data_IF_799399453665
#
_entry.id   IF_799399453665
#
_cell.length_a   1.000
_cell.length_b   1.000
_cell.length_c   1.000
_cell.angle_alpha   90.00
_cell.angle_beta   90.00
_cell.angle_gamma   90.00
#
_symmetry.space_group_name_H-M   'P 1'
#
loop_
_entity.id
_entity.type
_entity.pdbx_description
1 polymer ?
#
# COMPACT_ATOMS: atom_id res chain seq x y z
N UNK A 1 -4.82 37.15 -30.86
CA UNK A 1 -4.33 35.79 -30.58
C UNK A 1 -3.17 35.33 -29.98
N UNK A 2 -2.42 36.29 -30.03
CA UNK A 2 -1.11 36.05 -29.13
C UNK A 2 -1.35 35.73 -27.54
N UNK A 3 -2.13 36.62 -27.08
CA UNK A 3 -2.68 36.32 -25.30
C UNK A 3 -3.50 34.75 -24.90
N UNK A 4 -4.38 34.25 -26.24
CA UNK A 4 -5.04 33.10 -26.04
C UNK A 4 -3.69 32.07 -25.86
N UNK A 5 -2.95 32.25 -26.67
CA UNK A 5 -1.94 30.88 -26.37
C UNK A 5 -0.67 30.81 -25.33
N UNK A 6 -1.30 32.10 -25.10
CA UNK A 6 -0.36 32.28 -23.59
C UNK A 6 -0.99 32.18 -22.45
N UNK A 7 -2.05 32.24 -22.36
CA UNK A 7 -3.18 31.81 -21.39
C UNK A 7 -3.68 30.06 -21.55
N UNK A 8 -3.50 29.33 -23.02
CA UNK A 8 -3.60 28.03 -22.52
C UNK A 8 -2.51 27.18 -22.38
N UNK A 9 -1.01 28.08 -22.68
CA UNK A 9 -0.30 27.70 -22.23
C UNK A 9 -0.11 27.43 -20.67
N UNK A 10 -0.12 28.56 -19.77
CA UNK A 10 -0.43 28.60 -18.43
C UNK A 10 -1.39 27.51 -17.47
N UNK A 11 -2.65 27.54 -18.31
CA UNK A 11 -3.51 26.42 -18.46
C UNK A 11 -3.06 25.15 -18.16
N UNK A 12 -2.46 24.61 -19.75
CA UNK A 12 -1.81 23.21 -19.35
C UNK A 12 -1.27 22.68 -18.43
N UNK A 13 -0.27 23.79 -18.30
CA UNK A 13 0.87 23.74 -17.20
C UNK A 13 0.57 23.66 -15.44
N UNK A 14 -0.84 24.31 -15.14
CA UNK A 14 -1.27 24.26 -14.28
C UNK A 14 -2.18 22.91 -14.41
N UNK A 15 -2.82 22.75 -15.14
CA UNK A 15 -3.47 21.03 -15.25
C UNK A 15 -2.37 20.03 -14.90
N UNK A 16 -0.71 20.27 -15.64
CA UNK A 16 0.04 19.02 -15.51
C UNK A 16 0.17 19.11 -13.68
N UNK A 17 0.34 20.29 -13.52
CA UNK A 17 0.93 20.23 -11.80
C UNK A 17 -0.46 19.74 -10.43
N UNK A 18 -1.22 19.94 -11.17
CA UNK A 18 -2.01 19.83 -10.62
C UNK A 18 -2.62 17.72 -11.09
N UNK A 19 -2.16 17.34 -11.71
CA UNK A 19 -2.37 15.79 -11.73
C UNK A 19 -0.99 15.30 -11.29
N UNK A 20 -0.03 16.30 -11.43
CA UNK A 20 1.21 15.62 -10.80
C UNK A 20 0.94 15.97 -9.18
N UNK A 21 0.72 16.55 -8.67
CA UNK A 21 0.34 16.68 -6.85
C UNK A 21 -0.68 15.68 -6.69
N UNK A 22 -1.70 15.25 -7.43
CA UNK A 22 -3.07 14.89 -7.32
C UNK A 22 -2.39 12.88 -7.00
N UNK A 23 -1.51 12.79 -8.28
CA UNK A 23 -0.84 11.91 -8.28
C UNK A 23 -0.42 11.41 -7.48
N UNK A 24 0.94 11.99 -7.06
CA UNK A 24 1.97 12.03 -5.82
C UNK A 24 1.33 11.39 -4.61
N UNK A 25 -0.11 12.51 -4.42
CA UNK A 25 -0.40 12.61 -2.90
C UNK A 25 -1.37 11.23 -2.86
N UNK A 26 -2.02 10.67 -4.18
CA UNK A 26 -2.96 9.33 -3.84
C UNK A 26 -2.18 8.31 -3.80
N UNK A 27 -0.97 8.31 -4.37
CA UNK A 27 0.13 7.14 -4.52
C UNK A 27 0.79 7.03 -3.02
N UNK A 28 0.91 8.05 -2.60
CA UNK A 28 1.38 8.20 -0.96
C UNK A 28 0.32 7.60 -0.06
N UNK A 29 -0.94 7.82 -0.05
CA UNK A 29 -1.97 7.34 0.45
C UNK A 29 -2.61 6.23 0.61
N UNK A 30 -2.44 5.55 -0.93
CA UNK A 30 -2.81 4.23 -1.50
C UNK A 30 -1.35 3.26 -0.78
N UNK A 31 -0.13 3.63 -0.85
CA UNK A 31 0.94 2.92 0.19
C UNK A 31 1.00 2.77 2.09
N UNK A 32 0.43 4.07 2.29
CA UNK A 32 0.20 4.26 3.30
C UNK A 32 -0.97 3.27 4.34
N UNK A 33 -2.35 3.24 3.63
CA UNK A 33 -3.10 1.74 3.66
C UNK A 33 -2.97 0.66 3.56
N UNK A 34 -2.30 0.83 2.63
CA UNK A 34 -1.52 -0.91 2.74
C UNK A 34 -0.94 -1.42 3.97
N UNK A 35 0.52 -0.45 4.77
CA UNK A 35 1.06 -0.43 5.55
C UNK A 35 0.06 -0.43 7.07
N UNK A 36 -0.88 0.55 7.12
CA UNK A 36 -2.45 0.10 8.05
C UNK A 36 -2.86 -0.91 7.91
N UNK A 37 -3.23 -1.64 7.06
CA UNK A 37 -3.64 -2.96 6.80
C UNK A 37 -2.89 -4.01 7.49
N UNK A 38 -1.53 -4.20 7.04
CA UNK A 38 -0.70 -4.67 7.13
C UNK A 38 -0.48 -4.97 9.03
N UNK A 39 -0.47 -3.92 9.38
CA UNK A 39 -0.26 -3.74 10.96
C UNK A 39 -1.66 -4.19 11.50
N UNK A 40 -2.75 -3.79 11.12
CA UNK A 40 -3.77 -4.20 11.73
C UNK A 40 -4.08 -5.92 11.68
N UNK A 41 -3.80 -6.71 10.53
CA UNK A 41 -3.65 -8.09 10.55
C UNK A 41 -3.12 -8.92 11.10
N UNK A 42 -1.64 -8.38 11.32
CA UNK A 42 -0.48 -8.91 12.43
C UNK A 42 -0.84 -8.33 13.66
N UNK A 43 -1.63 -7.64 14.33
CA UNK A 43 -2.40 -7.24 15.32
C UNK A 43 -3.20 -8.04 15.94
N UNK A 44 -4.84 -8.72 14.76
CA UNK A 44 -5.61 -9.04 15.01
C UNK A 44 -4.92 -10.89 15.15
N UNK A 45 -4.33 -11.08 14.17
CA UNK A 45 -3.22 -12.45 14.31
C UNK A 45 -2.41 -12.39 15.55
N UNK A 46 -1.64 -12.10 16.66
CA UNK A 46 -1.17 -11.58 17.58
C UNK A 46 -2.59 -12.38 18.61
N UNK A 47 -3.46 -11.46 18.62
CA UNK A 47 -4.52 -11.23 19.62
C UNK A 47 -5.25 -12.75 19.36
N UNK A 48 -5.76 -13.47 18.41
CA UNK A 48 -6.41 -14.47 17.88
C UNK A 48 -5.37 -16.02 18.20
N UNK A 49 -3.85 -15.91 17.78
CA UNK A 49 -2.60 -16.96 17.46
C UNK A 49 -1.96 -16.75 18.66
N UNK A 50 -1.68 -16.09 19.96
CA UNK A 50 -0.51 -15.81 20.47
C UNK A 50 0.85 -16.45 20.40
N UNK A 51 0.71 -18.00 20.15
CA UNK A 51 1.54 -18.74 20.15
C UNK A 51 2.12 -19.10 18.46
N UNK A 52 1.50 -18.39 17.46
CA UNK A 52 1.82 -18.58 16.45
C UNK A 52 2.67 -16.96 15.45
N UNK A 53 3.74 -17.13 15.14
CA UNK A 53 4.94 -16.51 14.85
C UNK A 53 4.32 -15.98 13.09
N UNK A 54 3.29 -14.48 12.90
CA UNK A 54 2.59 -14.12 11.90
C UNK A 54 3.88 -13.09 11.25
N UNK A 55 4.35 -13.43 10.44
CA UNK A 55 5.31 -12.24 9.84
C UNK A 55 4.52 -11.95 8.05
N UNK A 56 4.30 -10.70 7.57
CA UNK A 56 3.79 -10.35 6.56
C UNK A 56 4.68 -9.31 6.27
N UNK A 57 5.68 -9.62 5.04
CA UNK A 57 6.61 -8.78 4.23
C UNK A 57 5.90 -7.19 3.47
N UNK A 58 5.05 -7.74 2.52
CA UNK A 58 4.10 -6.55 2.32
C UNK A 58 2.46 -6.73 2.03
N UNK A 59 2.29 -5.32 2.26
CA UNK A 59 0.37 -5.53 2.08
C UNK A 59 0.16 -4.46 0.85
N UNK A 60 -0.23 -5.12 -0.24
CA UNK A 60 -0.57 -4.22 -1.21
C UNK A 60 -2.01 -3.80 -1.62
N UNK A 61 -2.70 -3.00 -1.65
CA UNK A 61 -4.12 -2.53 -1.78
C UNK A 61 -3.68 -2.57 -3.71
N UNK A 62 -4.81 -3.80 -4.00
CA UNK A 62 -5.38 -3.62 -5.55
C UNK A 62 -6.42 -2.90 -5.90
N UNK A 63 -6.96 -2.55 -7.08
CA UNK A 63 -7.73 -1.20 -7.37
C UNK A 63 -9.37 -1.55 -7.06
N UNK A 64 -9.52 -3.27 -7.08
CA UNK A 64 -10.81 -3.73 -6.61
C UNK A 64 -11.27 -3.98 -5.40
N UNK A 65 -10.43 -3.12 -3.93
CA UNK A 65 -10.67 -3.54 -2.73
C UNK A 65 -9.96 -4.58 -2.41
N UNK A 66 -8.87 -5.63 -3.61
CA UNK A 66 -8.30 -7.03 -2.96
C UNK A 66 -6.92 -6.27 -2.64
N UNK A 67 -6.79 -7.01 -0.84
CA UNK A 67 -5.81 -6.73 -0.57
C UNK A 67 -4.82 -7.87 -0.63
N UNK A 68 -3.62 -8.15 -1.65
CA UNK A 68 -2.77 -8.46 -1.70
C UNK A 68 -1.60 -8.62 -0.38
N UNK A 69 -1.54 -9.74 -0.03
CA UNK A 69 -0.58 -10.08 0.90
C UNK A 69 0.55 -10.70 0.33
N UNK A 70 1.88 -9.84 0.33
CA UNK A 70 3.01 -10.56 -0.29
C UNK A 70 4.03 -10.97 0.98
N UNK A 71 4.71 -12.28 0.57
CA UNK A 71 5.56 -13.15 1.61
C UNK A 71 5.06 -13.27 2.78
N UNK A 72 3.90 -13.47 3.10
CA UNK A 72 3.42 -14.39 4.23
C UNK A 72 3.98 -15.19 4.71
N UNK A 73 4.50 -15.60 5.96
CA UNK A 73 5.46 -16.44 6.77
C UNK A 73 4.25 -17.03 7.83
N UNK A 74 4.30 -18.28 7.91
CA UNK A 74 3.45 -18.67 9.38
C UNK A 74 4.50 -19.67 10.14
N UNK A 75 4.68 -19.70 11.42
CA UNK A 75 5.70 -20.44 12.10
C UNK A 75 5.04 -20.73 13.81
N UNK A 76 5.20 -21.57 14.01
CA UNK A 76 5.10 -21.22 15.66
C UNK A 76 6.32 -20.72 16.36
N UNK A 77 5.65 -20.08 17.11
CA UNK A 77 6.61 -19.24 17.99
C UNK A 77 8.58 -20.03 18.83
N UNK A 78 7.79 -21.56 19.03
CA UNK A 78 8.96 -22.60 19.49
C UNK A 78 10.01 -23.41 18.20
N UNK A 79 9.09 -22.94 17.03
CA UNK A 79 9.79 -23.48 15.83
C UNK A 79 11.11 -22.45 14.87
N UNK A 80 11.96 -23.26 14.60
CA UNK A 80 13.18 -21.81 13.61
C UNK A 80 12.43 -22.18 12.41
N UNK A 81 11.53 -23.30 12.02
CA UNK A 81 11.31 -23.12 10.68
C UNK A 81 9.64 -22.51 10.53
N UNK A 82 9.42 -21.64 9.45
CA UNK A 82 8.17 -21.52 9.23
C UNK A 82 7.48 -22.73 8.57
N UNK A 83 6.49 -23.16 8.83
CA UNK A 83 5.40 -24.22 8.85
C UNK A 83 4.79 -24.13 7.27
N UNK A 84 4.58 -22.17 6.81
CA UNK A 84 3.77 -22.32 5.66
C UNK A 84 4.48 -20.99 5.24
N UNK A 85 5.17 -20.84 3.55
CA UNK A 85 5.64 -19.43 3.39
C UNK A 85 4.52 -19.47 2.03
N UNK A 86 4.05 -18.29 1.96
CA UNK A 86 3.01 -18.01 0.68
C UNK A 86 3.87 -17.03 -0.04
N UNK A 87 4.14 -16.80 -1.73
CA UNK A 87 4.69 -16.18 -1.89
C UNK A 87 3.70 -14.52 -2.26
#
# INVERSE_FOLDING_TARGET
MKTLRVTLKYALVLLLLLVAVGGWYGYQQWVRRGELIRQQILSQAAQLAPHWDVRIGACRLELLNRVRLENLSLGARDQARPILTLP
#
